data_IF_024167632690
#
_entry.id   IF_024167632690
#
_cell.length_a   1.000
_cell.length_b   1.000
_cell.length_c   1.000
_cell.angle_alpha   90.00
_cell.angle_beta   90.00
_cell.angle_gamma   90.00
#
_symmetry.space_group_name_H-M   'P 1'
#
loop_
_entity.id
_entity.type
_entity.pdbx_description
1 polymer ?
#
# COMPACT_ATOMS: atom_id res chain seq x y z
N UNK A 1 36.29 16.25 31.65
CA UNK A 1 35.91 16.24 30.70
C UNK A 1 36.18 14.67 29.92
N UNK A 2 35.60 14.50 28.88
CA UNK A 2 35.33 13.26 28.36
C UNK A 2 34.38 12.11 29.44
N UNK A 3 33.50 11.42 28.96
CA UNK A 3 32.09 11.14 28.04
C UNK A 3 31.61 10.08 28.99
N UNK A 4 30.15 10.35 27.81
CA UNK A 4 29.41 9.52 26.85
C UNK A 4 28.36 10.18 26.52
N UNK A 5 28.27 10.71 25.25
CA UNK A 5 26.90 11.00 24.70
C UNK A 5 26.42 9.37 24.26
N UNK A 6 25.16 9.20 24.71
CA UNK A 6 24.43 7.51 23.87
C UNK A 6 23.86 8.30 23.09
N UNK A 7 24.55 8.14 22.22
CA UNK A 7 23.94 8.48 20.49
C UNK A 7 22.95 7.47 20.18
N UNK A 8 21.51 7.56 20.59
CA UNK A 8 20.47 6.54 19.81
C UNK A 8 20.91 6.42 18.70
N UNK A 9 21.38 5.69 17.84
CA UNK A 9 21.00 4.88 16.63
C UNK A 9 19.77 4.91 16.82
N UNK A 10 18.45 5.12 15.85
CA UNK A 10 17.73 5.11 15.47
C UNK A 10 17.51 3.62 15.12
N UNK A 11 17.08 2.80 15.30
CA UNK A 11 16.94 1.68 14.07
C UNK A 11 16.33 2.19 13.20
N UNK A 12 16.68 2.26 12.04
CA UNK A 12 15.75 2.55 10.71
C UNK A 12 14.62 1.34 10.49
N UNK A 13 13.12 1.67 11.22
CA UNK A 13 12.45 0.46 11.41
C UNK A 13 12.35 0.02 9.80
N UNK A 14 13.19 -1.24 9.57
CA UNK A 14 12.82 -1.72 8.28
C UNK A 14 11.60 -2.35 7.87
N UNK A 15 10.81 -1.80 6.69
CA UNK A 15 9.77 -1.70 6.05
C UNK A 15 9.56 -3.61 6.28
N UNK A 16 8.57 -3.84 6.82
CA UNK A 16 8.08 -5.12 6.78
C UNK A 16 7.60 -5.42 5.35
N UNK A 17 6.92 -6.68 4.73
CA UNK A 17 6.20 -6.92 4.01
C UNK A 17 5.03 -7.36 4.13
N UNK A 18 4.05 -5.82 3.53
CA UNK A 18 2.53 -6.53 3.57
C UNK A 18 1.88 -7.36 3.11
N UNK A 19 2.66 -7.18 1.60
CA UNK A 19 2.24 -8.00 0.88
C UNK A 19 3.12 -8.35 -0.28
N UNK A 20 3.29 -9.71 -0.69
CA UNK A 20 4.06 -9.39 -1.60
C UNK A 20 3.36 -10.93 -2.69
N UNK A 21 4.08 -11.25 -4.19
CA UNK A 21 3.97 -11.83 -5.24
C UNK A 21 5.56 -12.34 -5.67
N UNK A 22 5.17 -13.47 -6.17
CA UNK A 22 6.45 -13.89 -6.81
C UNK A 22 7.07 -12.68 -7.72
N UNK A 23 8.10 -12.71 -8.31
CA UNK A 23 8.87 -12.29 -9.52
C UNK A 23 7.96 -12.62 -10.10
N UNK A 24 8.38 -12.04 -11.56
CA UNK A 24 7.80 -11.80 -13.11
C UNK A 24 8.31 -13.08 -13.32
N UNK A 25 7.07 -13.89 -13.92
CA UNK A 25 7.69 -15.30 -14.64
C UNK A 25 8.27 -15.38 -16.02
N UNK A 26 8.76 -15.92 -16.45
CA UNK A 26 9.47 -15.78 -17.42
C UNK A 26 8.96 -16.85 -18.33
N UNK A 27 8.14 -17.01 -19.45
CA UNK A 27 7.57 -18.20 -20.18
C UNK A 27 8.02 -18.11 -21.26
N UNK A 28 7.86 -19.62 -21.94
CA UNK A 28 8.27 -19.39 -23.41
C UNK A 28 8.17 -18.55 -24.59
N UNK A 29 7.48 -17.79 -24.40
CA UNK A 29 7.09 -16.91 -25.01
C UNK A 29 7.35 -15.04 -24.48
N UNK A 30 7.70 -15.11 -23.32
CA UNK A 30 8.59 -14.15 -22.78
C UNK A 30 7.18 -13.79 -21.65
N UNK A 31 7.94 -12.68 -20.56
CA UNK A 31 6.68 -12.76 -19.64
C UNK A 31 5.15 -11.66 -19.88
N UNK A 32 4.96 -12.57 -19.36
CA UNK A 32 3.42 -11.54 -19.43
C UNK A 32 2.86 -10.70 -18.62
N UNK A 33 2.18 -9.67 -19.55
CA UNK A 33 2.00 -8.34 -18.79
C UNK A 33 0.64 -7.94 -19.27
N UNK A 34 -0.23 -6.80 -18.32
CA UNK A 34 -0.95 -6.36 -18.41
C UNK A 34 -0.28 -4.93 -19.25
N UNK A 35 -1.09 -3.68 -20.41
CA UNK A 35 -0.56 -2.49 -20.16
C UNK A 35 -1.01 -2.03 -19.31
N UNK A 36 -0.51 -0.95 -19.43
CA UNK A 36 -1.42 0.15 -18.41
C UNK A 36 -1.69 1.31 -19.31
N UNK A 37 -2.34 1.66 -19.88
CA UNK A 37 -2.40 2.61 -20.65
C UNK A 37 -3.92 3.90 -20.49
N UNK A 38 -4.26 5.22 -21.44
CA UNK A 38 -5.33 5.90 -21.32
C UNK A 38 -6.69 5.48 -21.30
N UNK A 39 -6.91 3.88 -21.90
CA UNK A 39 -8.13 3.72 -21.86
C UNK A 39 -8.18 2.08 -20.74
N UNK A 40 -6.94 1.46 -20.33
CA UNK A 40 -6.83 0.31 -19.83
C UNK A 40 -5.55 1.14 -18.45
N UNK A 41 -6.35 0.41 -17.03
CA UNK A 41 -5.84 0.19 -15.57
C UNK A 41 -5.87 -0.93 -15.21
N UNK A 42 -4.61 -1.28 -14.76
CA UNK A 42 -4.52 -3.05 -14.08
C UNK A 42 -4.13 -2.31 -12.80
N UNK A 43 -4.92 -3.13 -11.52
CA UNK A 43 -5.07 -3.35 -10.04
C UNK A 43 -5.29 -4.64 -9.54
N UNK A 44 -4.36 -4.59 -8.44
CA UNK A 44 -4.24 -5.98 -7.53
C UNK A 44 -5.22 -5.62 -6.21
N UNK A 45 -5.75 -6.53 -5.72
CA UNK A 45 -5.86 -6.52 -4.40
C UNK A 45 -5.08 -7.06 -3.22
N UNK A 46 -5.28 -6.47 -2.17
CA UNK A 46 -4.22 -7.07 -1.23
C UNK A 46 -5.27 -6.73 0.14
N UNK A 47 -4.75 -7.49 1.39
CA UNK A 47 -5.26 -7.61 2.34
C UNK A 47 -4.09 -7.53 3.67
N UNK A 48 -3.50 -6.20 4.68
CA UNK A 48 -2.59 -6.21 5.61
C UNK A 48 -2.80 -7.41 6.84
N UNK A 49 -2.34 -8.01 6.94
CA UNK A 49 -2.29 -8.88 8.17
C UNK A 49 -2.44 -8.54 9.69
N UNK A 50 -1.86 -6.95 9.82
CA UNK A 50 -1.88 -6.25 10.82
C UNK A 50 -2.04 -4.99 10.24
N UNK A 51 -2.25 -4.19 11.24
CA UNK A 51 -2.15 -2.34 10.93
C UNK A 51 -0.76 -2.03 10.48
N UNK A 52 -0.62 -1.44 8.95
CA UNK A 52 0.77 -0.72 8.86
C UNK A 52 0.64 0.61 8.20
N UNK A 53 1.69 1.28 8.33
CA UNK A 53 1.67 2.84 7.88
C UNK A 53 2.63 2.49 6.09
N UNK A 54 1.82 2.72 5.25
CA UNK A 54 2.38 2.48 3.83
C UNK A 54 3.61 3.03 3.63
N UNK A 55 4.42 2.72 3.18
CA UNK A 55 6.22 3.02 3.09
C UNK A 55 6.40 3.00 1.10
N UNK A 56 6.22 1.92 0.70
CA UNK A 56 7.37 1.84 -0.22
C UNK A 56 6.33 0.97 -1.24
N UNK A 57 5.68 0.93 -2.29
CA UNK A 57 5.57 -0.06 -3.15
C UNK A 57 6.58 -0.98 -4.13
N UNK A 58 6.58 -2.15 -4.76
CA UNK A 58 7.32 -2.05 -5.70
C UNK A 58 6.87 -2.93 -6.94
N UNK A 59 6.68 -2.58 -8.02
CA UNK A 59 5.95 -3.33 -8.90
C UNK A 59 7.13 -3.30 -10.14
N UNK A 60 6.93 -4.70 -10.71
CA UNK A 60 7.77 -5.24 -12.27
C UNK A 60 7.10 -4.43 -13.28
N UNK A 61 7.52 -3.44 -13.92
CA UNK A 61 7.34 -2.90 -15.29
C UNK A 61 8.39 -3.19 -16.52
N UNK A 62 7.57 -3.19 -17.35
CA UNK A 62 8.24 -3.81 -18.76
C UNK A 62 7.66 -2.77 -19.55
N UNK A 63 8.01 -2.20 -21.03
CA UNK A 63 7.48 -0.98 -21.72
C UNK A 63 7.42 -1.99 -23.63
N UNK A 64 6.28 -1.42 -23.68
CA UNK A 64 6.02 -1.97 -25.16
C UNK A 64 6.91 -0.80 -26.65
N UNK A 65 7.49 0.53 -25.74
CA UNK A 65 8.64 0.58 -26.20
C UNK A 65 9.92 0.12 -26.00
N UNK A 66 10.52 -0.39 -27.54
CA UNK A 66 11.70 -1.42 -27.57
C UNK A 66 12.84 -0.11 -27.60
N UNK A 67 12.53 0.97 -27.21
CA UNK A 67 13.87 1.95 -27.79
C UNK A 67 14.19 3.23 -26.46
N UNK A 68 13.29 3.38 -25.81
CA UNK A 68 13.26 4.43 -24.68
C UNK A 68 12.31 3.82 -23.74
N UNK A 69 12.41 4.23 -22.15
CA UNK A 69 11.59 4.10 -21.28
C UNK A 69 10.17 5.13 -21.56
N UNK A 70 9.13 4.37 -20.82
CA UNK A 70 7.91 4.98 -21.05
C UNK A 70 8.18 7.00 -21.46
N UNK A 71 7.18 7.36 -21.97
CA UNK A 71 7.45 9.01 -21.98
C UNK A 71 6.17 9.52 -21.31
N UNK A 72 5.43 9.01 -20.69
CA UNK A 72 4.36 9.07 -19.16
C UNK A 72 4.57 8.89 -17.96
N UNK A 73 4.41 9.48 -17.22
CA UNK A 73 4.24 9.22 -15.77
C UNK A 73 3.43 7.44 -15.45
N UNK A 74 3.48 7.07 -14.72
CA UNK A 74 2.53 6.05 -14.32
C UNK A 74 2.08 6.22 -12.89
N UNK A 75 0.63 6.47 -12.48
CA UNK A 75 0.31 7.21 -11.59
C UNK A 75 -0.41 5.64 -10.79
N UNK A 76 0.26 5.60 -9.53
CA UNK A 76 0.17 4.48 -8.78
C UNK A 76 -0.83 5.06 -7.49
N UNK A 77 -2.10 4.61 -7.49
CA UNK A 77 -3.23 5.32 -6.26
C UNK A 77 -3.50 3.63 -5.52
N UNK A 78 -3.60 3.74 -3.98
CA UNK A 78 -4.20 3.01 -2.95
C UNK A 78 -5.51 3.42 -3.23
N UNK A 79 -6.00 2.81 -3.04
CA UNK A 79 -7.69 2.88 -2.82
C UNK A 79 -8.53 1.71 -1.61
N UNK A 80 -9.78 2.33 -1.37
CA UNK A 80 -10.53 0.73 -0.38
C UNK A 80 -11.05 0.27 -1.48
N UNK A 81 -11.75 -0.88 -0.48
CA UNK A 81 -12.63 -1.58 -0.84
C UNK A 81 -13.84 -1.31 -0.52
N UNK A 82 -14.97 -1.83 -1.79
CA UNK A 82 -16.29 -1.34 -1.40
C UNK A 82 -16.92 -3.18 -1.41
N UNK A 83 -17.92 -2.75 -0.43
CA UNK A 83 -18.71 -3.82 0.01
C UNK A 83 -18.40 -4.87 -0.85
N UNK A 84 -18.75 -5.05 -2.28
CA UNK A 84 -18.70 -6.04 -3.30
C UNK A 84 -17.53 -6.16 -3.86
N UNK A 85 -16.56 -5.97 -3.23
CA UNK A 85 -15.03 -6.18 -3.41
C UNK A 85 -13.99 -5.54 -4.14
N UNK A 86 -14.49 -4.78 -4.70
CA UNK A 86 -14.29 -3.61 -6.12
C UNK A 86 -13.45 -2.44 -5.76
N UNK A 87 -12.30 -1.85 -6.48
CA UNK A 87 -11.65 -0.45 -5.78
C UNK A 87 -13.02 0.22 -5.59
N UNK A 88 -12.82 0.68 -4.53
CA UNK A 88 -13.61 2.40 -4.24
C UNK A 88 -13.38 3.22 -4.37
N UNK A 89 -14.34 4.59 -4.27
CA UNK A 89 -14.11 5.72 -4.76
C UNK A 89 -13.07 6.21 -3.68
N UNK A 90 -12.58 6.30 -2.66
CA UNK A 90 -11.33 7.09 -1.77
C UNK A 90 -10.38 6.46 -2.07
N UNK A 91 -9.35 7.55 -2.80
CA UNK A 91 -8.27 7.18 -2.61
C UNK A 91 -7.50 7.75 -1.26
N UNK A 92 -6.75 7.02 -0.61
CA UNK A 92 -6.15 7.05 0.58
C UNK A 92 -4.83 7.40 0.11
N UNK A 93 -3.74 7.24 -0.75
CA UNK A 93 -2.54 7.53 -1.16
C UNK A 93 -2.77 7.26 -2.89
N UNK A 94 -1.96 8.71 -3.42
CA UNK A 94 -1.89 8.92 -4.45
C UNK A 94 -0.27 9.34 -5.13
N UNK A 95 0.21 8.94 -5.81
CA UNK A 95 1.63 8.85 -6.18
C UNK A 95 1.88 8.76 -7.86
N UNK A 96 2.90 9.32 -8.82
CA UNK A 96 3.62 9.18 -9.86
C UNK A 96 5.07 8.75 -9.57
N UNK A 97 5.24 8.27 -11.03
CA UNK A 97 6.66 7.53 -11.41
C UNK A 97 6.80 7.48 -12.67
N UNK A 98 8.00 7.20 -13.26
CA UNK A 98 8.86 7.05 -14.63
C UNK A 98 9.35 5.60 -14.07
N UNK A 99 8.85 4.47 -15.03
CA UNK A 99 9.50 3.41 -15.34
C UNK A 99 10.67 3.81 -16.55
N UNK A 100 12.04 2.97 -15.80
CA UNK A 100 12.96 2.52 -16.52
C UNK A 100 12.87 1.93 -17.58
N UNK A 101 12.12 0.73 -17.57
CA UNK A 101 11.95 -0.44 -18.35
C UNK A 101 12.37 -0.03 -20.02
N UNK A 102 12.73 -0.57 -21.03
CA UNK A 102 12.81 -0.61 -22.24
C UNK A 102 12.88 -1.85 -22.66
N UNK A 103 11.99 -2.11 -23.16
CA UNK A 103 11.43 -3.34 -24.12
C UNK A 103 10.79 -4.42 -23.26
N UNK A 104 10.51 -5.53 -23.60
CA UNK A 104 10.00 -6.61 -22.91
C UNK A 104 10.68 -6.97 -21.62
N UNK A 105 12.24 -6.08 -20.89
CA UNK A 105 12.76 -7.02 -20.08
C UNK A 105 12.05 -5.92 -19.05
N UNK A 106 11.68 -6.44 -17.93
CA UNK A 106 10.58 -6.09 -16.51
C UNK A 106 11.77 -5.35 -15.82
N UNK A 107 11.90 -4.26 -15.93
CA UNK A 107 12.62 -3.72 -13.92
C UNK A 107 11.42 -3.90 -12.84
N UNK A 108 12.38 -3.82 -11.45
CA UNK A 108 11.20 -3.63 -10.43
C UNK A 108 12.07 -1.96 -10.17
N UNK A 109 10.61 -1.24 -9.94
CA UNK A 109 10.25 0.01 -10.03
C UNK A 109 9.94 0.07 -8.61
N UNK A 110 10.63 0.74 -7.39
CA UNK A 110 11.09 1.33 -6.60
C UNK A 110 10.12 2.60 -5.94
N UNK A 111 8.86 2.97 -5.85
CA UNK A 111 7.42 4.43 -5.42
C UNK A 111 7.43 4.32 -3.88
N UNK A 112 7.87 4.79 -3.26
CA UNK A 112 8.09 5.55 -2.16
C UNK A 112 7.16 6.33 -2.06
N UNK A 113 5.88 5.89 -0.84
CA UNK A 113 4.57 6.32 -0.73
C UNK A 113 4.48 7.86 0.69
N UNK A 114 4.75 8.54 0.57
CA UNK A 114 5.34 10.02 0.87
C UNK A 114 3.85 10.47 2.01
N UNK A 115 2.63 9.83 1.45
CA UNK A 115 1.92 10.17 2.26
C UNK A 115 1.21 9.17 3.40
N UNK A 116 2.26 8.53 3.85
CA UNK A 116 2.33 7.33 4.68
C UNK A 116 0.96 7.05 5.26
N UNK A 117 0.08 6.59 4.51
CA UNK A 117 -1.38 6.31 4.87
C UNK A 117 -1.66 5.25 5.72
N UNK A 118 -2.20 4.91 6.84
CA UNK A 118 -2.90 3.59 7.95
C UNK A 118 -3.61 3.02 7.30
N UNK A 119 -2.82 1.44 7.05
CA UNK A 119 -3.74 0.24 6.40
C UNK A 119 -3.82 -0.47 7.83
N UNK A 120 -5.36 -0.78 7.76
CA UNK A 120 -5.68 -1.28 8.57
C UNK A 120 -5.97 -2.94 8.21
N UNK A 121 -5.36 -3.90 9.20
CA UNK A 121 -5.78 -4.98 9.58
C UNK A 121 -6.84 -6.20 9.29
N UNK A 122 -6.82 -6.81 8.15
CA UNK A 122 -8.22 -7.39 7.61
C UNK A 122 -8.54 -6.66 6.53
N UNK A 123 -8.36 -5.43 6.18
CA UNK A 123 -9.46 -4.47 5.24
C UNK A 123 -8.85 -4.86 4.15
N UNK A 124 -9.17 -4.71 2.86
CA UNK A 124 -9.16 -4.97 1.57
C UNK A 124 -8.85 -3.64 0.43
N UNK A 125 -7.50 -3.39 0.32
CA UNK A 125 -7.35 -2.23 -0.19
C UNK A 125 -6.50 -2.95 -2.16
N UNK A 126 -7.11 -1.88 -2.67
CA UNK A 126 -6.50 -2.01 -3.53
C UNK A 126 -5.14 -0.94 -4.58
N UNK A 127 -4.09 -2.12 -4.90
CA UNK A 127 -3.38 -0.82 -6.04
C UNK A 127 -3.50 -1.19 -6.93
N UNK A 128 -4.15 0.59 -7.78
CA UNK A 128 -4.16 0.77 -9.33
C UNK A 128 -2.88 1.92 -9.86
N UNK A 129 -2.70 0.84 -11.05
CA UNK A 129 -1.70 1.71 -12.06
C UNK A 129 -2.57 2.45 -13.16
N UNK A 130 -2.62 3.49 -13.12
CA UNK A 130 -3.07 3.98 -14.51
C UNK A 130 -1.40 4.91 -15.07
N UNK A 131 -2.01 5.30 -17.05
CA UNK A 131 -0.96 5.65 -17.54
C UNK A 131 -1.60 6.32 -18.56
N UNK A 132 -1.45 7.41 -19.09
CA UNK A 132 -2.17 8.39 -20.44
C UNK A 132 -1.22 8.56 -21.45
N UNK A 133 -0.67 6.70 -21.44
CA UNK A 133 -0.69 6.73 -22.73
C UNK A 133 -1.06 6.10 -24.12
N UNK A 134 -1.35 5.68 -25.14
CA UNK A 134 -2.03 5.15 -26.15
C UNK A 134 -1.36 4.08 -27.08
N UNK A 135 -0.35 4.33 -26.88
CA UNK A 135 0.79 3.35 -27.57
C UNK A 135 2.29 3.33 -27.04
N UNK A 136 3.29 2.18 -27.14
CA UNK A 136 4.64 2.25 -26.41
C UNK A 136 4.06 2.63 -24.95
N UNK A 137 3.29 1.70 -24.53
CA UNK A 137 2.81 1.67 -23.15
C UNK A 137 3.47 1.11 -21.66
N UNK A 138 3.55 1.09 -20.96
CA UNK A 138 4.25 0.08 -19.96
C UNK A 138 3.42 -0.58 -19.57
N UNK A 139 3.60 -1.64 -19.14
CA UNK A 139 2.97 -3.30 -18.95
C UNK A 139 3.34 -3.55 -17.33
N UNK A 140 2.55 -4.33 -16.83
CA UNK A 140 2.33 -4.86 -15.65
C UNK A 140 2.86 -5.81 -15.21
N UNK A 141 4.01 -6.64 -14.85
CA UNK A 141 4.01 -7.73 -15.39
C UNK A 141 3.43 -9.01 -14.07
N UNK A 142 3.33 -10.28 -14.85
CA UNK A 142 2.68 -11.30 -13.65
C UNK A 142 3.67 -12.11 -13.47
N UNK A 143 3.34 -12.64 -11.87
CA UNK A 143 3.97 -13.30 -10.98
C UNK A 143 3.75 -14.37 -11.43
N UNK A 144 4.55 -15.79 -11.35
CA UNK A 144 4.30 -17.12 -11.02
C UNK A 144 3.93 -17.58 -10.28
N UNK A 145 3.43 -18.47 -9.70
CA UNK A 145 2.63 -19.80 -9.19
C UNK A 145 2.05 -18.59 -7.80
N UNK A 146 1.54 -17.57 -8.25
CA UNK A 146 0.74 -16.79 -7.14
C UNK A 146 -0.68 -16.99 -7.04
N UNK A 147 -1.21 -17.11 -6.57
CA UNK A 147 -3.04 -16.92 -6.50
C UNK A 147 -3.26 -15.42 -5.46
N UNK A 148 -4.51 -14.57 -6.48
CA UNK A 148 -4.94 -13.79 -5.77
C UNK A 148 -5.71 -12.69 -6.83
N UNK A 149 -6.07 -11.68 -6.71
CA UNK A 149 -7.63 -10.72 -7.78
C UNK A 149 -6.78 -9.53 -8.34
N UNK A 150 -6.77 -9.96 -9.83
CA UNK A 150 -6.40 -8.66 -10.80
C UNK A 150 -7.84 -8.22 -10.64
N UNK A 151 -7.82 -6.54 -11.38
CA UNK A 151 -9.33 -6.06 -12.02
C UNK A 151 -8.94 -5.12 -12.90
N UNK A 152 -9.03 -5.31 -14.41
CA UNK A 152 -8.70 -4.77 -15.68
C UNK A 152 -9.73 -3.67 -15.84
N UNK A 153 -9.52 -2.58 -16.30
CA UNK A 153 -10.72 -1.56 -16.62
C UNK A 153 -10.74 -1.72 -18.27
N UNK A 154 -11.01 -1.65 -18.76
CA UNK A 154 -10.91 -1.22 -20.60
C UNK A 154 -11.74 -0.41 -20.79
N UNK A 155 -11.99 0.85 -21.00
CA UNK A 155 -13.08 1.63 -21.59
C UNK A 155 -14.30 2.20 -20.63
N UNK A 156 -13.90 2.07 -19.30
CA UNK A 156 -14.43 2.27 -18.46
C UNK A 156 -15.19 1.31 -18.08
N UNK A 157 -15.43 0.07 -18.17
CA UNK A 157 -15.44 -1.03 -17.50
C UNK A 157 -14.58 -1.61 -16.96
N UNK A 158 -14.74 -2.11 -15.57
CA UNK A 158 -14.00 -2.98 -14.71
C UNK A 158 -14.26 -4.57 -14.68
N UNK A 159 -13.61 -5.27 -15.39
CA UNK A 159 -13.30 -6.58 -15.29
C UNK A 159 -12.98 -7.16 -14.28
N UNK A 160 -13.12 -8.16 -13.28
CA UNK A 160 -12.87 -8.97 -12.21
C UNK A 160 -12.77 -10.06 -13.07
N UNK A 161 -10.93 -10.27 -12.89
CA UNK A 161 -11.22 -11.46 -13.23
C UNK A 161 -10.36 -12.11 -11.64
N UNK A 162 -10.41 -13.08 -11.31
CA UNK A 162 -9.98 -13.91 -10.09
C UNK A 162 -8.60 -14.27 -10.84
N UNK A 163 -7.56 -13.86 -10.19
CA UNK A 163 -6.16 -14.27 -10.68
C UNK A 163 -6.03 -15.60 -10.76
N UNK A 164 -6.05 -16.31 -11.91
CA UNK A 164 -5.84 -17.80 -11.73
C UNK A 164 -4.20 -17.83 -11.16
N UNK A 165 -3.76 -19.20 -10.89
CA UNK A 165 -2.39 -19.38 -10.49
C UNK A 165 -1.45 -18.71 -11.92
N UNK A 166 -0.68 -17.64 -11.13
CA UNK A 166 0.36 -17.03 -12.26
C UNK A 166 0.07 -15.87 -12.51
N UNK A 167 -1.63 -15.16 -12.59
CA UNK A 167 -1.95 -13.96 -13.23
C UNK A 167 -1.99 -12.73 -12.50
N UNK A 168 -1.80 -13.18 -10.95
CA UNK A 168 -1.12 -11.48 -10.39
C UNK A 168 -0.08 -10.69 -11.00
N UNK A 169 -0.12 -9.61 -10.67
CA UNK A 169 0.53 -8.53 -10.42
C UNK A 169 2.34 -8.63 -9.98
N UNK A 170 3.71 -8.80 -10.63
CA UNK A 170 4.35 -8.93 -9.56
C UNK A 170 4.93 -8.03 -8.81
N UNK A 171 4.06 -7.55 -7.44
CA UNK A 171 4.53 -6.81 -6.58
C UNK A 171 4.65 -7.11 -5.15
N UNK A 172 5.82 -6.00 -4.36
CA UNK A 172 5.89 -6.22 -2.88
C UNK A 172 5.70 -5.13 -2.44
N UNK A 173 4.91 -5.26 -1.41
CA UNK A 173 3.92 -4.07 -0.66
C UNK A 173 4.77 -3.34 0.44
N UNK A 174 5.57 -2.56 1.18
CA UNK A 174 6.07 -2.46 2.27
C UNK A 174 5.48 -1.89 2.63
N UNK A 175 5.51 -1.69 4.88
CA UNK A 175 4.77 -0.55 5.34
C UNK A 175 5.82 -0.64 6.75
N UNK A 176 6.14 0.30 7.27
CA UNK A 176 6.53 0.11 9.02
C UNK A 176 5.16 -0.55 9.84
N UNK A 177 5.04 -1.16 10.96
CA UNK A 177 4.17 -1.36 11.83
C UNK A 177 3.37 -0.52 12.22
N UNK A 178 2.07 0.22 12.03
CA UNK A 178 1.51 1.26 12.34
C UNK A 178 1.62 1.49 13.71
N UNK A 179 2.38 2.45 14.40
CA UNK A 179 1.97 2.85 15.21
C UNK A 179 0.63 3.62 15.73
N UNK A 180 -0.37 2.42 16.68
CA UNK A 180 -1.67 2.72 16.43
C UNK A 180 -2.22 3.63 17.27
N UNK A 181 -0.78 4.15 17.91
CA UNK A 181 -0.48 5.48 18.94
C UNK A 181 -0.11 6.82 18.32
N UNK A 182 0.18 7.09 17.74
CA UNK A 182 0.53 7.90 16.21
C UNK A 182 -0.81 8.44 15.71
N UNK A 183 -1.58 8.74 16.38
CA UNK A 183 -3.12 9.05 15.42
C UNK A 183 -3.27 10.53 15.21
N UNK A 184 -1.95 11.07 15.44
CA UNK A 184 -2.56 12.67 14.71
C UNK A 184 -1.63 12.61 13.25
N UNK A 185 -0.74 11.43 13.52
CA UNK A 185 -0.18 11.46 11.77
C UNK A 185 1.45 11.83 11.97
N UNK A 186 1.38 12.04 13.09
CA UNK A 186 2.72 13.24 12.95
C UNK A 186 4.18 12.20 12.93
N UNK A 187 5.21 12.84 11.94
CA UNK A 187 6.56 12.24 11.33
C UNK A 187 7.63 13.13 12.09
N UNK A 188 7.62 14.18 12.78
CA UNK A 188 8.72 14.60 13.40
C UNK A 188 8.86 13.79 14.72
N UNK A 189 10.25 13.68 15.18
CA UNK A 189 10.63 12.84 16.31
C UNK A 189 10.41 14.57 17.78
N UNK A 190 10.10 14.01 18.60
CA UNK A 190 9.30 12.23 18.88
C UNK A 190 7.83 12.30 18.18
N UNK A 191 7.83 10.89 17.68
CA UNK A 191 6.54 10.82 16.60
C UNK A 191 4.96 10.90 17.73
N UNK A 192 5.51 10.39 18.76
CA UNK A 192 4.32 10.30 20.02
C UNK A 192 4.74 11.71 20.73
N UNK A 193 3.11 12.10 20.57
CA UNK A 193 2.55 13.57 21.78
C UNK A 193 1.83 13.73 22.37
N UNK A 194 1.26 15.09 23.01
CA UNK A 194 0.05 14.85 23.58
C UNK A 194 -1.11 14.97 22.50
N UNK A 195 -0.73 15.75 20.78
CA UNK A 195 -1.61 15.62 20.06
C UNK A 195 -2.53 14.53 19.68
N UNK A 196 -1.23 13.18 19.92
CA UNK A 196 -2.45 11.90 19.73
C UNK A 196 -3.29 11.37 20.71
N UNK A 197 -3.03 12.18 21.85
CA UNK A 197 -4.47 12.03 22.97
C UNK A 197 -5.78 12.96 22.43
N UNK A 198 -5.27 13.91 22.46
CA UNK A 198 -6.22 14.78 21.87
C UNK A 198 -7.19 14.28 20.36
N UNK A 199 -6.23 13.41 19.18
CA UNK A 199 -6.79 13.10 18.23
C UNK A 199 -7.25 11.66 18.88
N UNK A 200 -6.81 11.02 19.72
CA UNK A 200 -8.17 9.82 20.37
C UNK A 200 -8.96 10.12 21.04
N UNK A 201 -9.11 10.98 21.79
CA UNK A 201 -9.96 11.74 22.35
C UNK A 201 -11.34 11.94 21.39
N UNK A 202 -11.43 13.18 20.34
CA UNK A 202 -12.03 13.09 19.15
C UNK A 202 -12.12 12.39 18.64
N UNK A 203 -11.84 10.99 18.21
CA UNK A 203 -12.20 10.06 17.28
C UNK A 203 -12.87 9.43 18.63
N UNK A 204 -12.67 8.67 19.82
CA UNK A 204 -13.44 8.16 20.72
C UNK A 204 -14.98 9.14 20.78
N UNK A 205 -14.63 10.69 21.62
CA UNK A 205 -16.11 11.24 21.38
C UNK A 205 -16.92 11.46 20.34
N UNK A 206 -16.14 10.76 18.68
CA UNK A 206 -16.89 10.83 17.73
C UNK A 206 -17.43 9.52 17.47
N UNK A 207 -17.42 8.63 18.48
CA UNK A 207 -17.39 6.95 18.18
C UNK A 207 -17.07 6.33 16.61
N UNK A 208 -15.70 6.62 16.13
CA UNK A 208 -15.14 6.27 15.35
C UNK A 208 -14.31 5.32 15.56
N UNK A 209 -14.72 4.24 14.88
CA UNK A 209 -14.09 2.52 14.84
C UNK A 209 -12.44 2.72 14.91
N UNK A 210 -11.88 3.71 14.17
CA UNK A 210 -10.27 3.95 15.22
C UNK A 210 -10.43 3.93 16.82
N UNK A 211 -11.16 4.32 17.20
CA UNK A 211 -11.01 4.41 18.64
C UNK A 211 -10.97 2.95 19.47
N UNK A 212 -11.62 1.92 18.89
CA UNK A 212 -12.00 0.86 19.54
C UNK A 212 -10.25 -0.02 19.32
N UNK A 213 -9.55 0.63 20.67
CA UNK A 213 -8.05 0.36 20.75
C UNK A 213 -8.13 -1.28 20.68
N UNK A 214 -9.23 -1.96 22.25
CA UNK A 214 -9.03 -3.24 22.14
C UNK A 214 -9.91 -4.44 21.30
N UNK A 215 -10.71 -4.12 20.35
CA UNK A 215 -11.33 -4.83 19.44
C UNK A 215 -12.41 -5.20 19.91
N UNK A 216 -13.63 -4.32 20.58
CA UNK A 216 -14.62 -4.56 21.24
C UNK A 216 -15.09 -5.32 20.15
N UNK A 217 -16.60 -5.81 20.40
CA UNK A 217 -18.09 -5.97 19.83
C UNK A 217 -19.16 -5.86 19.78
N UNK A 218 -19.45 -5.82 21.08
CA UNK A 218 -20.12 -5.58 22.22
C UNK A 218 -21.06 -4.07 21.88
N UNK A 219 -21.89 -3.48 22.28
CA UNK A 219 -23.01 -2.76 22.76
C UNK A 219 -22.38 -2.66 23.91
N UNK A 220 -22.18 -0.75 24.19
CA UNK A 220 -21.30 0.32 23.11
C UNK A 220 -20.36 -0.40 22.78
N UNK A 221 -20.16 -0.17 21.59
CA UNK A 221 -18.73 -0.52 20.51
C UNK A 221 -17.22 0.00 21.19
N UNK A 222 -17.59 1.38 21.69
CA UNK A 222 -16.45 1.98 22.76
C UNK A 222 -16.74 2.06 24.04
N UNK A 223 -15.30 0.90 24.95
CA UNK A 223 -16.17 1.67 26.44
C UNK A 223 -14.26 2.14 27.02
N UNK A 224 -14.32 2.49 28.53
CA UNK A 224 -13.18 2.75 29.16
C UNK A 224 -12.02 1.70 28.97
N UNK A 225 -12.10 0.34 28.57
CA UNK A 225 -11.23 -0.31 28.08
C UNK A 225 -10.50 -0.40 26.92
N UNK A 226 -11.23 0.88 26.06
CA UNK A 226 -10.19 1.27 24.67
C UNK A 226 -8.93 2.62 24.94
N UNK A 227 -9.68 3.87 26.05
CA UNK A 227 -8.60 4.07 26.90
C UNK A 227 -7.21 3.35 27.63
N UNK A 228 -7.34 2.73 28.49
CA UNK A 228 -6.73 1.91 29.20
C UNK A 228 -5.89 1.12 27.80
N UNK A 229 -6.12 0.89 26.54
CA UNK A 229 -5.78 -0.02 25.97
C UNK A 229 -4.69 1.16 24.94
N UNK A 230 -5.00 2.16 24.31
CA UNK A 230 -4.38 3.32 24.02
C UNK A 230 -3.35 3.80 24.84
N UNK A 231 -3.32 4.07 26.11
CA UNK A 231 -2.43 4.40 27.35
C UNK A 231 -1.31 3.31 27.22
N UNK A 232 -2.07 2.67 27.31
CA UNK A 232 -0.81 0.86 27.52
C UNK A 232 0.00 0.83 25.98
N UNK A 233 -0.77 1.26 24.98
CA UNK A 233 0.01 1.41 23.66
C UNK A 233 0.75 2.82 23.67
N UNK A 234 0.69 3.64 23.82
CA UNK A 234 1.25 4.81 23.87
C UNK A 234 2.53 4.81 24.89
N UNK A 235 2.51 4.41 26.35
CA UNK A 235 3.44 4.09 26.90
C UNK A 235 4.37 3.18 26.64
N UNK A 236 4.14 2.37 25.63
CA UNK A 236 5.23 0.83 24.92
C UNK A 236 5.55 1.91 23.79
N UNK A 237 5.16 2.28 23.10
CA UNK A 237 6.14 3.86 22.27
C UNK A 237 5.51 2.91 20.72
N UNK A 238 5.74 3.69 19.79
CA UNK A 238 5.82 2.89 18.69
C UNK A 238 6.49 1.96 18.50
N UNK A 239 6.19 0.92 17.75
CA UNK A 239 7.20 -0.39 17.22
C UNK A 239 8.46 0.16 16.30
#
# INVERSE_FOLDING_TARGET
MLSAAIASAALALRADIIYQTNPPYFGPNGPPAFDIMDFQSVALRFTPRRDFTLETVRVWIMSNDLTQPPQAPIRLEVRDANPDGRPGEFIIASTSFHATAIGWNPVLETVPIRAHPLLRAHTDYWLILHCDLHVNTPAWNWSDGSIGIIALSHGGQTNFTEGGEGAVTGTTIEGSPACYTNCDGSTATPVLSANDFVCFLNKFASADPYANCDGSTGSPLLTANDFQCFINRFVTGCP
#
